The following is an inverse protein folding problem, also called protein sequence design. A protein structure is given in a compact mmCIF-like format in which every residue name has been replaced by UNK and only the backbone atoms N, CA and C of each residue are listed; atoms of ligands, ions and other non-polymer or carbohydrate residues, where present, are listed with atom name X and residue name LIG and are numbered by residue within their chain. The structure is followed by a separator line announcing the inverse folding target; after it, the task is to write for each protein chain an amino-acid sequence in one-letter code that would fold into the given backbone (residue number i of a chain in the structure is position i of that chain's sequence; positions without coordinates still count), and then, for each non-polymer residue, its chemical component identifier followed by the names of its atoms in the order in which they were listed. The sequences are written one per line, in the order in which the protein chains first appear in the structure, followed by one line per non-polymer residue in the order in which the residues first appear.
data_IF_843820133942
#
_entry.id   IF_843820133942
#
_cell.length_a   1.000
_cell.length_b   1.000
_cell.length_c   1.000
_cell.angle_alpha   90.00
_cell.angle_beta   90.00
_cell.angle_gamma   90.00
#
_symmetry.space_group_name_H-M   'P 1'
#
loop_
_entity.id
_entity.type
_entity.pdbx_description
1 polymer ?
#
# COMPACT_ATOMS: atom_id res chain seq x y z
N UNK A 1 -22.31 80.92 19.83
CA UNK A 1 -22.05 80.53 17.61
C UNK A 1 -20.08 80.43 17.96
N UNK A 2 -19.53 79.10 18.08
CA UNK A 2 -19.87 78.26 17.30
C UNK A 2 -19.32 76.36 17.81
N UNK A 3 -19.62 75.81 18.45
CA UNK A 3 -18.41 74.85 18.54
C UNK A 3 -17.90 73.70 17.18
N UNK A 4 -16.30 73.77 17.12
CA UNK A 4 -15.51 73.29 16.01
C UNK A 4 -15.81 71.78 15.95
N UNK A 5 -16.79 71.32 15.12
CA UNK A 5 -17.26 69.53 15.15
C UNK A 5 -15.79 68.83 14.41
N UNK A 6 -14.71 68.47 14.65
CA UNK A 6 -14.13 67.62 14.12
C UNK A 6 -14.64 66.17 13.76
N UNK A 7 -14.96 66.29 12.18
CA UNK A 7 -15.52 65.11 11.77
C UNK A 7 -14.53 64.22 11.20
N UNK A 8 -14.62 63.18 12.18
CA UNK A 8 -13.88 61.84 12.10
C UNK A 8 -14.59 60.77 10.83
N UNK A 9 -13.57 61.05 9.95
CA UNK A 9 -14.34 60.32 8.78
C UNK A 9 -14.04 58.81 9.22
N UNK A 10 -15.53 58.08 9.04
CA UNK A 10 -14.76 56.78 9.47
C UNK A 10 -14.33 55.79 8.10
N UNK A 11 -13.24 55.34 8.46
CA UNK A 11 -12.47 53.96 7.54
C UNK A 11 -13.42 52.62 7.28
N UNK A 12 -14.26 52.35 5.87
CA UNK A 12 -15.10 51.43 5.90
C UNK A 12 -14.32 50.30 6.05
N UNK A 13 -14.60 49.49 7.45
CA UNK A 13 -14.28 48.37 7.84
C UNK A 13 -13.98 47.40 6.67
N UNK A 14 -13.37 46.40 5.93
CA UNK A 14 -12.71 46.02 4.69
C UNK A 14 -13.60 44.40 5.47
N UNK A 15 -14.64 44.10 4.95
CA UNK A 15 -15.25 42.74 5.01
C UNK A 15 -14.32 41.67 4.30
N UNK A 16 -13.87 41.00 4.95
CA UNK A 16 -13.14 39.75 5.05
C UNK A 16 -13.43 39.13 3.61
N UNK A 17 -13.63 39.24 2.73
CA UNK A 17 -13.83 38.16 1.67
C UNK A 17 -14.21 36.75 1.70
N UNK A 18 -15.20 36.35 2.32
CA UNK A 18 -14.75 34.86 2.53
C UNK A 18 -13.70 33.96 1.31
N UNK A 19 -13.13 33.26 2.35
CA UNK A 19 -12.41 32.04 1.78
C UNK A 19 -13.22 30.88 1.11
N UNK A 20 -13.42 30.81 0.38
CA UNK A 20 -14.18 29.91 -0.27
C UNK A 20 -12.76 29.12 -0.52
N UNK A 21 -12.20 28.04 0.56
CA UNK A 21 -11.96 26.77 0.17
C UNK A 21 -12.43 26.37 -0.60
N UNK A 22 -11.04 25.62 -1.14
CA UNK A 22 -11.12 24.54 -2.32
C UNK A 22 -11.82 23.85 -1.91
N UNK A 23 -13.00 23.35 -2.15
CA UNK A 23 -13.45 22.13 -1.68
C UNK A 23 -12.17 20.84 -2.07
N UNK A 24 -11.71 20.52 -1.74
CA UNK A 24 -10.59 18.89 -2.04
C UNK A 24 -11.40 18.25 -2.59
N UNK A 25 -11.59 18.15 -3.98
CA UNK A 25 -12.05 17.46 -4.60
C UNK A 25 -12.76 15.59 -4.18
N UNK A 26 -13.56 15.72 -4.23
CA UNK A 26 -14.16 14.75 -3.31
C UNK A 26 -13.88 13.16 -4.29
N UNK A 27 -13.38 13.11 -5.48
CA UNK A 27 -12.99 11.89 -6.24
C UNK A 27 -11.58 11.46 -5.57
N UNK A 28 -10.78 11.95 -5.06
CA UNK A 28 -9.24 12.00 -5.20
C UNK A 28 -8.80 11.42 -3.63
N UNK A 29 -9.90 11.76 -2.90
CA UNK A 29 -9.62 10.95 -1.64
C UNK A 29 -10.19 10.22 -1.02
N UNK A 30 -11.81 9.98 -2.15
CA UNK A 30 -12.20 8.56 -2.21
C UNK A 30 -11.78 7.09 -2.29
N UNK A 31 -11.52 7.65 -3.74
CA UNK A 31 -10.35 6.40 -4.48
C UNK A 31 -9.04 5.81 -3.84
N UNK A 32 -8.24 6.88 -3.24
CA UNK A 32 -7.43 6.34 -2.25
C UNK A 32 -8.08 5.90 -0.52
N UNK A 33 -9.03 5.72 -0.14
CA UNK A 33 -9.41 5.50 0.95
C UNK A 33 -9.82 4.18 0.81
N UNK A 34 -11.15 3.71 -0.59
CA UNK A 34 -11.25 2.60 -0.89
C UNK A 34 -10.08 1.71 -1.36
N UNK A 35 -9.14 2.24 -1.80
CA UNK A 35 -7.97 1.43 -2.47
C UNK A 35 -7.02 0.96 -1.38
N UNK A 36 -6.61 1.83 0.13
CA UNK A 36 -6.36 1.17 1.24
C UNK A 36 -7.27 0.30 2.05
N UNK A 37 -8.65 0.19 1.65
CA UNK A 37 -9.31 -0.77 2.49
C UNK A 37 -9.81 -1.90 1.74
N UNK A 38 -9.17 -2.02 0.55
CA UNK A 38 -9.66 -2.88 -0.27
C UNK A 38 -7.80 -4.07 -0.29
N UNK A 39 -6.79 -3.78 -0.24
CA UNK A 39 -5.78 -3.94 -0.70
C UNK A 39 -5.38 -4.33 0.69
N UNK A 40 -5.85 -3.35 2.00
CA UNK A 40 -5.41 -3.89 3.30
C UNK A 40 -6.26 -5.16 3.63
N UNK A 41 -7.48 -5.22 3.23
CA UNK A 41 -8.23 -6.31 3.00
C UNK A 41 -8.11 -7.55 2.56
N UNK A 42 -7.04 -7.65 1.47
CA UNK A 42 -6.64 -8.37 0.39
C UNK A 42 -5.29 -8.98 1.40
N UNK A 43 -4.42 -8.00 1.31
CA UNK A 43 -3.29 -8.48 2.75
C UNK A 43 -3.75 -9.15 4.24
N UNK A 44 -4.78 -8.34 4.53
CA UNK A 44 -4.70 -9.07 6.07
C UNK A 44 -5.27 -10.94 5.69
N UNK A 45 -6.39 -10.87 4.68
CA UNK A 45 -6.93 -12.21 4.50
C UNK A 45 -5.61 -13.11 4.19
N UNK A 46 -4.82 -12.34 2.95
CA UNK A 46 -3.64 -13.35 3.19
C UNK A 46 -2.75 -13.92 4.25
N UNK A 47 -2.57 -12.74 4.79
CA UNK A 47 -1.75 -13.37 6.18
C UNK A 47 -2.38 -13.96 7.02
N UNK A 48 -3.66 -13.58 7.07
CA UNK A 48 -4.63 -14.61 8.14
C UNK A 48 -4.70 -16.16 7.55
N UNK A 49 -4.51 -16.64 6.29
CA UNK A 49 -4.68 -17.83 5.87
C UNK A 49 -3.71 -18.47 5.72
N UNK A 50 -2.69 -17.73 5.45
CA UNK A 50 -0.79 -18.04 5.82
C UNK A 50 -0.61 -18.70 7.38
N UNK A 51 -1.27 -17.33 7.56
CA UNK A 51 -1.19 -17.99 9.44
C UNK A 51 -1.58 -19.49 9.81
N UNK A 52 -2.79 -19.47 9.62
CA UNK A 52 -3.38 -20.71 9.74
C UNK A 52 -3.29 -21.64 9.31
N UNK A 53 -2.71 -21.72 7.62
CA UNK A 53 -2.13 -23.09 6.76
C UNK A 53 -1.16 -23.49 7.61
N UNK A 54 -0.43 -22.56 8.30
CA UNK A 54 1.13 -22.72 9.24
C UNK A 54 0.75 -23.62 10.09
N UNK A 55 -0.46 -22.99 10.91
CA UNK A 55 -0.17 -24.09 12.04
C UNK A 55 -1.04 -25.39 11.87
N UNK A 56 -1.79 -25.45 11.17
CA UNK A 56 -2.24 -26.35 10.52
C UNK A 56 -1.07 -27.66 10.42
N UNK A 57 -0.12 -27.50 9.47
CA UNK A 57 0.79 -27.59 9.24
C UNK A 57 2.09 -28.16 9.87
N UNK A 58 2.02 -27.45 11.07
CA UNK A 58 2.35 -28.08 12.42
C UNK A 58 2.29 -28.62 13.40
N UNK A 59 0.52 -29.10 12.87
CA UNK A 59 0.02 -30.21 13.95
C UNK A 59 -0.35 -31.18 12.71
N UNK A 60 -0.30 -30.87 11.92
CA UNK A 60 0.04 -32.13 10.71
C UNK A 60 0.95 -31.96 9.82
N UNK A 61 2.26 -32.38 9.12
CA UNK A 61 3.15 -32.13 8.14
C UNK A 61 2.28 -32.61 6.99
N UNK A 62 1.49 -33.46 6.90
CA UNK A 62 0.79 -34.36 5.51
C UNK A 62 -0.07 -33.31 5.29
N UNK A 63 -0.76 -32.08 5.76
CA UNK A 63 -1.53 -31.24 5.30
C UNK A 63 -1.04 -30.69 3.96
N UNK A 64 -2.13 -30.21 2.58
CA UNK A 64 -1.98 -29.91 2.61
C UNK A 64 -2.44 -28.18 1.91
N UNK A 65 -1.68 -27.30 1.93
CA UNK A 65 -2.29 -26.09 1.87
C UNK A 65 -3.44 -25.88 0.37
N UNK A 66 -4.45 -25.24 0.69
CA UNK A 66 -5.28 -24.83 -0.59
C UNK A 66 -4.37 -24.63 -1.89
N UNK A 67 -3.37 -23.41 -1.04
CA UNK A 67 -2.62 -23.07 -2.77
C UNK A 67 -1.27 -23.68 -2.84
N UNK A 68 -1.48 -24.44 -3.01
CA UNK A 68 -0.63 -25.84 -3.28
C UNK A 68 -0.88 -26.75 -4.40
N UNK A 69 -1.00 -26.10 -5.50
CA UNK A 69 -1.60 -26.93 -6.63
C UNK A 69 -0.99 -27.74 -7.79
N UNK A 70 0.54 -27.19 -7.63
CA UNK A 70 1.36 -27.79 -8.21
C UNK A 70 2.98 -28.00 -7.63
N UNK A 71 3.79 -28.58 -7.96
CA UNK A 71 5.51 -28.48 -8.05
C UNK A 71 5.76 -26.50 -7.97
N UNK A 72 5.74 -26.22 -8.72
CA UNK A 72 5.94 -24.70 -9.12
C UNK A 72 4.95 -23.50 -8.22
N UNK A 73 3.70 -23.39 -8.29
CA UNK A 73 2.54 -23.24 -7.37
C UNK A 73 2.52 -24.10 -5.72
N UNK A 74 3.43 -23.70 -4.71
CA UNK A 74 3.34 -24.92 -3.13
C UNK A 74 3.83 -23.73 -2.48
N UNK A 75 2.69 -23.11 -1.68
CA UNK A 75 2.35 -23.09 -0.59
C UNK A 75 2.95 -23.33 0.59
N UNK A 76 3.24 -25.05 0.36
CA UNK A 76 3.88 -25.78 1.73
C UNK A 76 5.39 -25.55 1.57
N UNK A 77 5.79 -25.18 0.39
CA UNK A 77 7.43 -25.30 0.40
C UNK A 77 8.19 -23.85 0.56
N UNK A 78 6.79 -23.07 0.45
CA UNK A 78 7.07 -21.56 1.09
C UNK A 78 7.65 -21.53 2.87
N UNK A 79 6.29 -21.69 2.95
CA UNK A 79 6.09 -21.84 4.23
C UNK A 79 6.78 -22.48 5.38
N UNK A 80 7.74 -23.99 4.63
CA UNK A 80 8.25 -24.71 5.19
C UNK A 80 10.11 -23.74 5.14
N UNK A 81 10.16 -22.85 4.48
CA UNK A 81 11.33 -22.65 4.51
C UNK A 81 11.74 -21.57 5.33
N UNK A 82 13.29 -21.21 5.73
CA UNK A 82 14.01 -20.32 6.80
C UNK A 82 13.02 -19.09 6.84
N UNK A 83 13.31 -18.76 5.66
CA UNK A 83 13.05 -16.96 5.19
C UNK A 83 11.21 -16.37 5.92
N UNK A 84 10.41 -17.88 5.35
CA UNK A 84 9.55 -17.67 6.30
C UNK A 84 8.95 -17.12 7.82
N UNK A 85 10.57 -17.37 8.22
CA UNK A 85 10.48 -16.45 9.52
C UNK A 85 11.70 -15.49 9.69
N UNK A 86 12.11 -14.42 8.71
CA UNK A 86 13.36 -14.07 8.70
C UNK A 86 13.50 -13.41 10.17
N UNK A 87 12.35 -12.83 10.81
CA UNK A 87 12.55 -12.04 12.35
C UNK A 87 12.65 -13.00 13.12
N UNK A 88 12.88 -13.97 13.13
CA UNK A 88 12.73 -15.28 14.21
C UNK A 88 11.09 -15.26 14.53
N UNK A 89 10.15 -14.87 13.93
CA UNK A 89 8.51 -15.33 14.03
C UNK A 89 7.93 -15.50 12.53
N UNK A 90 6.55 -16.32 12.12
CA UNK A 90 6.20 -16.29 10.66
C UNK A 90 5.78 -14.57 10.23
N UNK A 91 6.54 -14.58 9.58
CA UNK A 91 6.51 -13.38 8.71
C UNK A 91 4.98 -12.64 8.02
N UNK A 92 3.47 -13.58 8.21
CA UNK A 92 2.72 -13.44 8.00
C UNK A 92 2.13 -12.42 9.06
N UNK A 93 2.43 -12.50 10.11
CA UNK A 93 2.03 -12.05 11.62
C UNK A 93 2.36 -10.23 11.70
N UNK A 94 3.73 -10.34 10.61
CA UNK A 94 3.95 -8.68 10.41
C UNK A 94 2.62 -8.05 9.38
N UNK A 95 2.21 -8.75 8.76
CA UNK A 95 1.38 -8.58 7.52
C UNK A 95 -0.24 -8.49 8.29
N UNK A 96 -0.37 -9.61 9.17
CA UNK A 96 -1.90 -9.21 10.18
C UNK A 96 -2.01 -7.55 10.75
N UNK A 97 -0.59 -7.32 11.78
CA UNK A 97 -0.72 -6.15 12.29
C UNK A 97 -0.79 -5.09 11.16
N UNK A 98 0.13 -5.32 10.26
CA UNK A 98 0.49 -3.97 9.56
C UNK A 98 -0.79 -3.64 8.60
N UNK A 99 -1.43 -4.84 8.08
CA UNK A 99 -2.33 -4.80 6.87
C UNK A 99 -3.57 -4.01 7.81
N UNK A 100 -3.77 -4.52 9.02
CA UNK A 100 -4.55 -4.50 9.93
C UNK A 100 -5.02 -2.68 10.47
N UNK A 101 -4.05 -1.83 10.35
CA UNK A 101 -3.25 -0.96 10.76
C UNK A 101 -4.01 0.12 9.43
N UNK A 102 -3.37 -0.50 8.31
CA UNK A 102 -3.74 0.08 6.91
C UNK A 102 -5.66 -0.06 6.70
N UNK A 103 -6.37 -1.26 6.68
CA UNK A 103 -7.21 -0.81 6.92
C UNK A 103 -8.50 0.02 7.76
N UNK A 104 -7.74 0.24 9.04
CA UNK A 104 -8.40 1.16 10.21
C UNK A 104 -7.81 2.73 9.45
N UNK A 105 -7.18 2.73 8.80
CA UNK A 105 -6.94 4.22 8.19
C UNK A 105 -7.61 4.29 7.09
N UNK A 106 -7.73 3.51 6.14
CA UNK A 106 -8.27 3.48 5.14
C UNK A 106 -10.00 3.79 5.53
N UNK A 107 -10.43 3.11 6.60
CA UNK A 107 -11.99 3.33 6.95
C UNK A 107 -12.21 4.39 7.59
N UNK A 108 -10.81 4.90 8.57
CA UNK A 108 -11.01 6.62 9.24
C UNK A 108 -11.49 7.23 8.25
N UNK A 109 -10.59 7.56 6.57
CA UNK A 109 -10.64 8.36 5.68
C UNK A 109 -11.87 8.44 5.08
N UNK A 110 -12.80 7.10 4.95
CA UNK A 110 -13.98 6.87 4.81
C UNK A 110 -15.10 7.72 5.65
N UNK A 111 -14.51 7.56 6.91
CA UNK A 111 -15.50 8.13 7.76
C UNK A 111 -15.12 9.77 7.88
N UNK A 112 -14.32 10.32 7.04
CA UNK A 112 -14.20 11.41 7.13
C UNK A 112 -13.00 12.22 7.86
N UNK A 113 -11.85 10.84 7.98
CA UNK A 113 -10.90 11.37 9.30
C UNK A 113 -9.91 12.36 8.29
N UNK A 114 -9.13 13.52 8.64
CA UNK A 114 -7.87 13.99 8.42
C UNK A 114 -6.65 13.61 9.00
N UNK A 115 -5.99 13.15 8.41
CA UNK A 115 -4.41 12.62 8.43
C UNK A 115 -3.32 13.52 8.56
N UNK A 116 -1.91 14.62 9.45
CA UNK A 116 -1.55 15.03 9.33
C UNK A 116 -0.21 14.56 8.13
N UNK A 117 0.75 15.33 7.39
CA UNK A 117 1.45 15.01 6.51
C UNK A 117 2.88 14.36 7.04
N UNK A 118 2.69 14.09 8.45
CA UNK A 118 3.73 13.11 8.88
C UNK A 118 3.41 11.75 8.74
N UNK A 119 2.04 11.67 9.26
CA UNK A 119 1.10 10.68 9.24
C UNK A 119 1.41 9.44 8.14
N UNK A 120 1.43 10.31 6.96
CA UNK A 120 1.52 10.21 5.41
C UNK A 120 2.34 9.90 4.69
N UNK A 121 3.57 10.44 5.53
CA UNK A 121 5.34 10.23 5.50
C UNK A 121 5.32 8.29 5.88
N UNK A 122 4.72 8.49 7.42
CA UNK A 122 5.09 6.56 8.02
C UNK A 122 4.25 5.88 7.25
N UNK A 123 3.29 6.20 6.70
CA UNK A 123 2.48 5.12 6.14
C UNK A 123 3.45 4.54 4.73
N UNK A 124 3.62 5.99 4.12
CA UNK A 124 4.71 5.87 3.10
C UNK A 124 6.30 4.75 3.12
N UNK A 125 6.77 5.38 4.49
CA UNK A 125 7.80 4.72 4.90
C UNK A 125 7.68 3.17 5.52
N UNK A 126 6.26 2.82 5.66
CA UNK A 126 5.76 1.62 6.29
C UNK A 126 5.50 0.38 4.90
N UNK A 127 4.44 1.41 3.94
CA UNK A 127 4.16 0.66 2.34
C UNK A 127 5.92 0.27 1.42
N UNK A 128 6.64 1.21 1.57
CA UNK A 128 8.08 1.08 0.80
C UNK A 128 8.72 -0.18 1.59
N UNK A 129 8.65 0.00 3.08
CA UNK A 129 9.19 -1.28 3.92
C UNK A 129 8.76 -2.82 3.60
N UNK A 130 7.56 -2.49 3.73
CA UNK A 130 6.90 -3.71 3.14
C UNK A 130 7.02 -4.04 1.79
N UNK A 131 7.03 -3.30 1.38
CA UNK A 131 6.98 -3.48 -0.65
C UNK A 131 8.71 -3.64 -1.31
N UNK A 132 9.72 -3.13 -0.11
CA UNK A 132 11.17 -3.88 -0.24
C UNK A 132 11.31 -5.35 0.61
N UNK A 133 10.46 -5.44 1.26
CA UNK A 133 10.42 -6.91 2.21
C UNK A 133 9.71 -7.66 1.61
N UNK A 134 8.70 -7.36 0.86
CA UNK A 134 8.07 -8.46 -0.08
C UNK A 134 9.07 -8.76 -1.64
N UNK A 135 9.32 -8.25 -2.16
CA UNK A 135 10.67 -7.80 -3.22
C UNK A 135 11.86 -9.03 -2.76
N UNK A 136 11.89 -8.84 -1.59
CA UNK A 136 13.33 -10.09 -1.07
C UNK A 136 12.49 -10.97 -0.82
N UNK A 137 11.66 -11.63 -0.61
CA UNK A 137 11.02 -12.80 0.00
C UNK A 137 10.32 -13.23 -1.23
N UNK A 138 10.46 -12.53 -2.84
CA UNK A 138 10.07 -12.73 -4.12
C UNK A 138 11.40 -13.36 -4.19
N UNK A 139 12.33 -12.66 -4.43
CA UNK A 139 13.87 -13.06 -5.03
C UNK A 139 14.35 -15.02 -4.40
N UNK A 140 14.13 -14.52 -2.95
CA UNK A 140 13.70 -16.24 -2.40
C UNK A 140 13.20 -17.11 -2.68
N UNK A 141 11.56 -17.26 -3.38
CA UNK A 141 11.03 -18.00 -3.58
C UNK A 141 11.12 -18.27 -5.36
N UNK A 142 11.97 -17.25 -5.68
CA UNK A 142 11.72 -17.52 -7.39
C UNK A 142 13.16 -18.35 -7.73
N UNK A 143 13.79 -17.88 -6.73
CA UNK A 143 15.59 -18.19 -7.28
C UNK A 143 16.18 -18.94 -6.11
N UNK A 144 15.57 -19.21 -4.77
CA UNK A 144 16.16 -20.54 -3.61
C UNK A 144 15.11 -21.71 -3.63
N UNK A 145 13.88 -20.92 -3.08
CA UNK A 145 13.04 -21.80 -2.89
C UNK A 145 12.50 -22.81 -4.21
N UNK A 146 12.31 -22.08 -5.19
CA UNK A 146 11.87 -22.13 -6.48
C UNK A 146 10.06 -22.72 -6.85
N UNK A 147 9.57 -21.77 -5.52
CA UNK A 147 7.95 -21.67 -5.51
C UNK A 147 7.25 -20.86 -5.57
N UNK A 148 6.14 -20.82 -6.07
CA UNK A 148 5.23 -19.20 -6.29
C UNK A 148 4.29 -19.64 -4.90
N UNK A 149 3.72 -19.25 -4.08
CA UNK A 149 2.59 -18.89 -3.12
C UNK A 149 1.70 -17.72 -3.78
N UNK A 150 0.28 -18.02 -3.81
CA UNK A 150 -0.69 -17.17 -4.83
C UNK A 150 -1.12 -16.50 -3.26
N UNK A 151 -0.82 -16.56 -2.14
CA UNK A 151 -1.31 -15.57 -1.34
C UNK A 151 0.10 -14.78 -1.00
N UNK A 152 1.26 -14.93 -0.82
CA UNK A 152 2.03 -14.25 -1.01
C UNK A 152 2.05 -12.97 -2.01
N UNK A 153 1.75 -13.81 -3.34
CA UNK A 153 1.59 -12.51 -4.44
C UNK A 153 0.46 -11.48 -3.96
N UNK A 154 -0.85 -12.21 -3.51
CA UNK A 154 -1.62 -11.42 -3.14
C UNK A 154 -1.31 -9.98 -2.55
N UNK A 155 -0.81 -10.56 -1.00
CA UNK A 155 0.23 -9.57 -0.83
C UNK A 155 1.19 -8.43 -1.45
N UNK A 156 1.74 -8.97 -1.96
CA UNK A 156 2.57 -8.51 -2.96
C UNK A 156 2.11 -7.09 -3.78
N UNK A 157 0.80 -7.60 -4.54
CA UNK A 157 0.12 -7.04 -5.41
C UNK A 157 -0.52 -5.44 -4.50
N UNK A 158 -1.39 -6.25 -3.45
CA UNK A 158 -1.61 -4.90 -2.37
C UNK A 158 -0.33 -4.51 -2.43
N UNK A 159 0.40 -4.55 -1.58
CA UNK A 159 1.53 -3.92 -0.55
C UNK A 159 2.11 -2.68 -1.90
N UNK A 160 2.42 -3.23 -3.10
CA UNK A 160 2.87 -2.42 -3.83
C UNK A 160 2.01 -1.52 -4.58
N UNK A 161 0.82 -1.73 -4.46
CA UNK A 161 -0.33 -1.20 -4.96
C UNK A 161 -0.55 0.18 -3.91
N UNK A 162 -1.02 0.20 -2.74
CA UNK A 162 -0.46 0.65 -1.63
C UNK A 162 0.70 1.48 -1.56
N UNK A 163 2.01 1.18 -1.55
CA UNK A 163 2.95 2.22 -1.99
C UNK A 163 2.79 3.03 -2.75
N UNK A 164 2.72 2.95 -3.91
CA UNK A 164 2.42 3.93 -5.46
C UNK A 164 1.28 5.02 -4.91
N UNK A 165 0.12 4.48 -4.30
CA UNK A 165 -1.08 5.04 -3.91
C UNK A 165 -0.46 6.21 -3.36
N UNK A 166 0.26 6.28 -2.03
CA UNK A 166 0.53 6.69 -0.93
C UNK A 166 1.46 7.52 -1.62
N UNK A 167 2.42 6.96 -2.05
CA UNK A 167 3.76 7.91 -3.29
C UNK A 167 2.84 9.19 -4.03
N UNK A 168 2.04 8.46 -4.93
CA UNK A 168 1.51 9.55 -5.37
C UNK A 168 0.93 10.65 -4.96
N UNK A 169 -0.35 10.45 -3.36
CA UNK A 169 -0.51 11.28 -2.96
C UNK A 169 0.40 12.83 -2.28
N UNK A 170 1.72 11.75 -1.67
CA UNK A 170 2.19 12.71 -1.21
C UNK A 170 3.14 13.57 -2.10
N UNK A 171 3.40 13.18 -3.30
CA UNK A 171 4.17 13.78 -4.35
C UNK A 171 3.24 15.19 -4.78
N UNK A 172 1.72 14.78 -5.24
CA UNK A 172 0.86 15.62 -5.16
C UNK A 172 0.63 16.37 -4.22
N UNK A 173 1.09 16.55 -2.78
CA UNK A 173 0.75 17.18 -1.63
C UNK A 173 1.80 17.79 -0.88
N UNK A 174 2.76 17.49 -1.40
CA UNK A 174 4.22 18.30 -1.43
C UNK A 174 4.78 17.79 0.21
N UNK A 175 4.20 16.72 0.93
CA UNK A 175 4.55 16.35 1.87
C UNK A 175 5.88 15.53 1.35
N UNK A 176 5.94 14.93 0.13
CA UNK A 176 7.36 14.69 -0.55
C UNK A 176 7.98 15.66 -1.28
N UNK A 177 9.28 16.16 -1.17
CA UNK A 177 9.94 17.05 -1.92
C UNK A 177 10.08 16.50 -3.79
N UNK A 178 9.37 16.57 -4.42
CA UNK A 178 9.82 15.77 -5.89
C UNK A 178 9.96 17.13 -6.50
N UNK A 179 10.93 16.78 -7.85
CA UNK A 179 11.22 17.77 -8.91
C UNK A 179 10.07 17.92 -10.08
N UNK A 180 9.52 19.11 -10.78
CA UNK A 180 8.24 18.90 -11.73
C UNK A 180 7.90 18.21 -12.14
N UNK A 181 8.48 17.49 -13.07
CA UNK A 181 8.88 16.46 -13.97
C UNK A 181 8.09 15.54 -13.60
N UNK A 182 8.63 14.90 -12.34
CA UNK A 182 8.32 13.91 -11.39
C UNK A 182 7.14 13.87 -10.89
N UNK A 183 6.75 15.27 -10.72
CA UNK A 183 5.14 15.56 -9.93
C UNK A 183 4.36 15.75 -11.23
N UNK A 184 4.40 16.18 -12.35
CA UNK A 184 3.64 15.94 -13.49
C UNK A 184 3.35 14.10 -13.93
N UNK A 185 4.18 13.62 -14.12
CA UNK A 185 4.40 12.10 -13.82
C UNK A 185 3.51 11.51 -13.39
N UNK A 186 3.39 11.65 -11.85
CA UNK A 186 2.12 11.24 -10.74
C UNK A 186 1.36 12.30 -11.00
N UNK A 187 0.77 13.05 -11.20
CA UNK A 187 -0.46 13.56 -11.81
C UNK A 187 -1.08 13.06 -13.03
N UNK A 188 -0.41 12.60 -14.01
CA UNK A 188 -0.92 12.15 -15.45
C UNK A 188 -0.84 10.69 -15.20
N UNK A 189 0.20 10.14 -15.05
CA UNK A 189 0.20 8.88 -14.53
C UNK A 189 0.53 8.03 -13.83
N UNK A 190 -0.56 8.22 -12.80
CA UNK A 190 -0.73 7.71 -11.61
C UNK A 190 -0.50 6.11 -11.50
N UNK A 191 -1.36 5.89 -12.63
CA UNK A 191 -1.55 3.92 -13.22
C UNK A 191 0.03 3.58 -13.76
N UNK A 192 0.81 4.19 -14.24
CA UNK A 192 1.94 3.75 -14.78
C UNK A 192 3.05 2.85 -14.11
N UNK A 193 3.48 3.75 -12.70
CA UNK A 193 4.44 3.36 -11.93
C UNK A 193 4.05 1.40 -11.46
N UNK A 194 2.74 1.21 -10.63
CA UNK A 194 2.31 0.23 -10.17
C UNK A 194 2.42 -0.94 -11.42
N UNK A 195 1.62 -0.37 -12.39
CA UNK A 195 1.68 -1.22 -13.47
C UNK A 195 2.77 -1.89 -14.03
N UNK A 196 3.38 -1.10 -14.36
CA UNK A 196 5.22 -1.14 -15.17
C UNK A 196 5.43 -2.44 -13.72
N UNK A 197 6.03 -1.89 -12.62
CA UNK A 197 6.18 -2.49 -11.47
C UNK A 197 5.59 -3.93 -11.39
N UNK A 198 3.98 -4.24 -11.35
CA UNK A 198 3.45 -5.25 -11.33
C UNK A 198 4.19 -6.30 -12.86
N UNK A 199 4.08 -5.38 -13.88
CA UNK A 199 4.58 -6.52 -15.06
C UNK A 199 5.43 -6.74 -15.36
N UNK A 200 6.93 -6.21 -14.35
CA UNK A 200 8.16 -6.47 -14.48
C UNK A 200 8.33 -7.74 -13.60
N UNK A 201 7.53 -7.89 -12.18
CA UNK A 201 7.11 -8.98 -11.11
C UNK A 201 6.98 -10.20 -12.38
N UNK A 202 5.45 -9.95 -12.69
CA UNK A 202 4.87 -11.05 -13.86
C UNK A 202 5.95 -11.47 -15.00
N UNK A 203 6.89 -10.31 -15.65
CA UNK A 203 7.96 -11.18 -16.86
C UNK A 203 8.85 -12.12 -15.44
N UNK A 204 9.23 -11.84 -14.69
CA UNK A 204 10.01 -12.36 -13.65
C UNK A 204 9.76 -13.60 -13.76
N UNK A 205 8.34 -14.07 -12.70
CA UNK A 205 7.76 -15.14 -12.99
C UNK A 205 7.60 -16.16 -13.62
N UNK A 206 7.17 -15.72 -15.03
CA UNK A 206 6.23 -16.01 -16.18
C UNK A 206 8.05 -16.68 -16.88
N UNK A 207 9.10 -15.59 -16.79
CA UNK A 207 10.46 -16.24 -17.27
C UNK A 207 11.29 -17.35 -16.52
N UNK A 208 10.95 -17.07 -15.17
CA UNK A 208 11.56 -18.43 -14.14
C UNK A 208 11.39 -19.95 -14.67
N UNK A 209 9.71 -19.87 -15.04
CA UNK A 209 9.10 -21.21 -15.22
C UNK A 209 8.53 -21.44 -16.70
N UNK A 210 9.26 -20.67 -17.51
CA UNK A 210 9.45 -20.85 -19.00
C UNK A 210 8.80 -21.88 -19.46
N UNK A 211 10.03 -22.83 -19.01
CA UNK A 211 9.85 -24.39 -20.13
C UNK A 211 9.00 -25.41 -19.41
N UNK A 212 8.37 -24.89 -17.99
CA UNK A 212 7.28 -25.77 -17.39
C UNK A 212 5.81 -25.42 -17.69
N UNK A 213 5.80 -24.03 -18.32
CA UNK A 213 4.53 -23.64 -18.81
C UNK A 213 4.36 -24.09 -20.31
N UNK A 214 5.74 -24.03 -20.95
CA UNK A 214 5.73 -24.14 -22.43
C UNK A 214 5.81 -26.06 -23.07
N UNK A 215 6.50 -26.63 -21.84
CA UNK A 215 6.65 -28.29 -21.90
C UNK A 215 5.91 -29.26 -21.57
#
# INVERSE_FOLDING_TARGET
MGGMATNTVGVPRQQGRPRIRPEGEPGASWGLAWLLVVTGAAGLLASWVITLDKFLLLEDPDFKPACSLNPVVSCGSVMQSEQASAFGFPNPMLGLAGYAVVVCVGAGLLAGARYGGWFWLGLNAGTLFGTGFCAWLMVQSLYEINALCLWCCLAWVATLLMFWAVTARNVRTGDLPAPGPLRALFADFAWAPPALHLGVIGMLVLTRWWDFWTG
#
